data_IF_292097838420
#
_entry.id   IF_292097838420
#
_cell.length_a   1.000
_cell.length_b   1.000
_cell.length_c   1.000
_cell.angle_alpha   90.00
_cell.angle_beta   90.00
_cell.angle_gamma   90.00
#
_symmetry.space_group_name_H-M   'P 1'
#
loop_
_entity.id
_entity.type
_entity.pdbx_description
1 polymer ?
#
# COMPACT_ATOMS: atom_id res chain seq x y z
N UNK A 1 45.49 63.92 82.17
CA UNK A 1 44.20 62.83 82.55
C UNK A 1 42.84 63.85 82.48
N UNK A 2 41.71 63.15 82.00
CA UNK A 2 41.21 62.32 81.04
C UNK A 2 40.28 62.94 79.80
N UNK A 3 40.69 62.53 78.56
CA UNK A 3 40.23 61.72 77.82
C UNK A 3 38.51 62.75 77.26
N UNK A 4 38.42 61.85 76.21
CA UNK A 4 38.85 60.43 74.90
C UNK A 4 37.49 61.22 74.02
N UNK A 5 38.89 60.98 72.81
CA UNK A 5 38.69 60.04 71.36
C UNK A 5 37.76 60.76 70.17
N UNK A 6 38.25 61.57 69.56
CA UNK A 6 37.56 61.60 67.80
C UNK A 6 37.41 60.36 67.03
N UNK A 7 36.56 61.02 65.82
CA UNK A 7 36.61 60.56 64.70
C UNK A 7 35.99 61.82 63.91
N UNK A 8 36.63 62.30 62.50
CA UNK A 8 36.10 62.66 61.25
C UNK A 8 36.42 61.77 60.29
N UNK A 9 35.38 61.33 59.62
CA UNK A 9 35.67 61.97 58.27
C UNK A 9 34.32 62.69 57.23
N UNK A 10 34.17 63.83 56.62
CA UNK A 10 35.19 64.28 54.89
C UNK A 10 34.08 64.07 53.85
N UNK A 11 32.99 64.75 53.84
CA UNK A 11 33.30 65.56 52.01
C UNK A 11 32.71 64.09 51.19
N UNK A 12 31.96 64.68 49.91
CA UNK A 12 31.47 63.62 48.88
C UNK A 12 32.74 64.68 47.64
N UNK A 13 32.54 64.22 47.28
CA UNK A 13 33.49 64.42 45.62
C UNK A 13 33.12 63.55 44.71
N UNK A 14 32.38 63.70 43.54
CA UNK A 14 31.81 63.20 42.66
C UNK A 14 32.29 62.60 41.70
N UNK A 15 32.51 61.64 41.20
CA UNK A 15 33.52 60.30 39.97
C UNK A 15 32.60 60.11 39.02
N UNK A 16 32.40 61.05 38.29
CA UNK A 16 31.58 60.55 36.73
C UNK A 16 32.25 59.40 35.99
N UNK A 17 31.76 58.01 36.12
CA UNK A 17 31.88 56.51 35.22
C UNK A 17 31.26 56.97 33.94
N UNK A 18 32.10 56.71 32.83
CA UNK A 18 32.13 57.02 31.57
C UNK A 18 31.86 54.99 31.31
N UNK A 19 31.04 54.55 31.17
CA UNK A 19 30.29 53.25 30.86
C UNK A 19 30.44 53.08 29.21
N UNK A 20 31.38 52.46 29.04
CA UNK A 20 31.55 52.31 27.27
C UNK A 20 30.93 50.77 27.55
N UNK A 21 29.97 50.76 27.08
CA UNK A 21 28.64 49.61 26.25
C UNK A 21 29.60 49.59 25.03
N UNK A 22 30.20 48.39 25.29
CA UNK A 22 30.86 47.29 23.79
C UNK A 22 29.69 46.71 23.33
N UNK A 23 29.37 47.23 22.40
CA UNK A 23 27.83 46.57 21.23
C UNK A 23 28.88 45.52 20.82
N UNK A 24 28.95 44.26 20.94
CA UNK A 24 29.37 43.29 21.27
C UNK A 24 28.32 43.16 19.68
N UNK A 25 28.91 42.88 18.28
CA UNK A 25 28.17 42.77 17.17
C UNK A 25 27.81 41.05 17.48
N UNK A 26 26.76 40.33 17.83
CA UNK A 26 26.34 38.86 17.99
C UNK A 26 26.79 38.92 16.26
N UNK A 27 27.64 38.59 15.83
CA UNK A 27 27.64 38.05 14.39
C UNK A 27 26.76 36.62 14.36
N UNK A 28 25.67 36.06 14.32
CA UNK A 28 25.21 35.25 14.22
C UNK A 28 25.71 34.02 13.08
N UNK A 29 26.64 33.09 13.71
CA UNK A 29 27.08 32.16 12.74
C UNK A 29 26.22 31.80 11.53
N UNK A 30 26.96 31.69 10.47
CA UNK A 30 26.09 31.01 9.31
C UNK A 30 25.39 29.76 9.66
N UNK A 31 23.97 29.53 9.49
CA UNK A 31 23.46 28.13 9.49
C UNK A 31 24.28 27.41 8.24
N UNK A 32 24.69 26.26 8.84
CA UNK A 32 25.44 25.56 7.98
C UNK A 32 24.28 25.07 6.43
N UNK A 33 24.58 25.42 5.47
CA UNK A 33 23.95 24.41 4.25
C UNK A 33 24.33 23.44 3.91
N UNK A 34 23.39 22.79 3.23
CA UNK A 34 24.16 21.75 1.98
C UNK A 34 24.84 21.80 0.80
N UNK A 35 25.73 21.05 0.58
CA UNK A 35 26.64 21.31 -0.14
C UNK A 35 25.73 20.83 -1.43
N UNK A 36 25.72 22.10 -2.32
CA UNK A 36 25.08 22.27 -3.60
C UNK A 36 25.38 21.31 -4.74
N UNK A 37 24.54 20.60 -5.31
CA UNK A 37 24.83 19.58 -6.80
C UNK A 37 25.66 20.22 -7.91
N UNK A 38 26.82 19.70 -8.41
CA UNK A 38 27.86 20.16 -9.24
C UNK A 38 26.88 20.77 -10.50
N UNK A 39 27.07 21.84 -10.88
CA UNK A 39 26.63 22.98 -11.72
C UNK A 39 24.74 23.11 -11.46
N UNK A 40 24.44 23.09 -10.31
CA UNK A 40 23.28 23.74 -9.56
C UNK A 40 23.11 25.04 -8.86
N UNK A 41 21.97 25.98 -8.58
CA UNK A 41 22.06 26.84 -8.08
C UNK A 41 20.98 26.93 -6.97
N UNK A 42 19.83 25.69 -6.57
CA UNK A 42 19.12 25.75 -5.49
C UNK A 42 18.87 24.14 -5.09
N UNK A 43 19.32 23.19 -5.89
CA UNK A 43 19.26 21.48 -5.68
C UNK A 43 20.32 21.48 -4.34
N UNK A 44 20.58 20.86 -3.68
CA UNK A 44 21.30 20.21 -2.83
C UNK A 44 21.53 18.55 -2.87
N UNK A 45 22.68 18.40 -2.07
CA UNK A 45 23.28 16.85 -2.71
C UNK A 45 22.33 16.13 -1.36
N UNK A 46 22.11 14.88 -1.78
CA UNK A 46 21.51 13.81 -0.77
C UNK A 46 22.02 12.76 -1.31
N UNK A 47 22.37 12.02 -0.02
CA UNK A 47 22.58 10.00 -0.13
C UNK A 47 21.42 9.62 0.45
N UNK A 48 21.58 7.89 0.43
CA UNK A 48 20.80 7.05 1.09
C UNK A 48 21.85 6.39 1.65
N UNK A 49 21.47 6.12 2.93
CA UNK A 49 22.01 4.84 3.96
C UNK A 49 22.08 3.51 3.30
N UNK A 50 23.68 3.24 2.86
CA UNK A 50 23.47 1.38 2.78
C UNK A 50 22.93 0.77 4.21
N UNK A 51 22.78 -0.37 3.94
CA UNK A 51 22.91 -1.42 4.97
C UNK A 51 23.94 -1.64 5.96
N UNK A 52 24.27 -1.48 7.05
CA UNK A 52 25.08 -1.13 8.11
C UNK A 52 25.70 -0.03 8.65
N UNK A 53 25.05 1.15 8.08
CA UNK A 53 25.93 2.22 7.89
C UNK A 53 25.44 2.63 9.53
N UNK A 54 25.86 3.58 9.94
CA UNK A 54 26.59 3.90 11.15
C UNK A 54 26.89 5.68 11.29
N UNK A 55 26.51 6.17 11.93
CA UNK A 55 27.00 7.99 12.07
C UNK A 55 28.16 8.08 12.99
N UNK A 56 28.77 8.85 13.03
CA UNK A 56 30.08 8.58 13.82
C UNK A 56 30.04 10.27 13.99
N UNK A 57 30.32 10.72 15.16
CA UNK A 57 30.40 11.98 15.44
C UNK A 57 31.64 12.45 14.81
N UNK A 58 33.11 12.20 14.63
CA UNK A 58 33.88 12.32 13.97
C UNK A 58 34.66 11.03 12.89
N UNK A 59 35.02 11.96 12.02
CA UNK A 59 35.82 10.85 10.78
C UNK A 59 36.65 10.24 11.32
N UNK A 60 36.44 8.77 10.79
CA UNK A 60 37.59 7.53 11.15
C UNK A 60 37.59 7.52 12.67
N UNK A 61 36.49 7.61 13.19
CA UNK A 61 36.62 6.66 14.84
C UNK A 61 36.26 5.37 14.87
N UNK A 62 36.10 4.69 15.39
CA UNK A 62 35.71 2.90 15.38
C UNK A 62 34.10 3.52 15.46
N UNK A 63 33.69 1.84 14.16
CA UNK A 63 32.46 2.00 13.60
C UNK A 63 31.70 1.61 15.03
N UNK A 64 31.82 0.91 15.85
CA UNK A 64 31.36 0.34 16.75
C UNK A 64 30.49 1.29 18.11
N UNK A 65 30.80 2.41 17.75
CA UNK A 65 30.54 3.59 18.63
C UNK A 65 29.76 4.58 17.90
N UNK A 66 29.38 4.38 16.51
CA UNK A 66 27.80 4.83 16.10
C UNK A 66 26.88 4.47 15.76
N UNK A 67 25.81 5.07 15.44
CA UNK A 67 24.72 5.26 15.95
C UNK A 67 24.01 4.43 14.44
N UNK A 68 23.76 3.33 14.70
CA UNK A 68 22.77 2.71 13.61
C UNK A 68 21.87 3.31 12.60
N UNK A 69 21.66 3.71 11.43
CA UNK A 69 21.16 3.77 10.64
C UNK A 69 20.28 3.02 10.17
N UNK A 70 18.69 3.41 9.73
CA UNK A 70 17.94 2.62 8.87
C UNK A 70 18.61 2.51 7.62
N UNK A 71 18.54 1.34 6.83
CA UNK A 71 18.96 1.35 5.69
C UNK A 71 17.78 2.23 4.87
N UNK A 72 18.30 2.98 3.38
CA UNK A 72 18.09 3.69 2.60
C UNK A 72 17.21 5.30 3.26
N UNK A 73 17.88 5.67 4.78
CA UNK A 73 17.33 7.00 5.21
C UNK A 73 17.91 7.85 4.48
N UNK A 74 17.06 8.66 4.23
CA UNK A 74 18.00 9.95 3.13
C UNK A 74 18.46 11.14 3.77
N UNK A 75 19.35 11.67 3.59
CA UNK A 75 20.44 12.59 4.17
C UNK A 75 20.54 13.46 3.18
N UNK A 76 20.72 15.01 3.90
CA UNK A 76 21.41 16.09 2.99
C UNK A 76 23.16 16.12 3.13
N UNK A 77 23.84 16.23 2.39
CA UNK A 77 25.56 16.79 2.04
C UNK A 77 25.98 17.58 2.57
N UNK A 78 26.49 17.97 3.85
CA UNK A 78 26.96 19.60 4.22
C UNK A 78 28.25 19.47 4.17
N UNK A 79 29.35 18.25 4.04
CA UNK A 79 30.42 18.14 3.80
C UNK A 79 31.49 17.41 3.94
N UNK A 80 32.62 17.51 2.95
CA UNK A 80 33.21 16.31 2.64
C UNK A 80 34.10 16.38 3.24
N UNK A 81 35.52 15.05 4.26
CA UNK A 81 36.16 15.16 5.10
C UNK A 81 37.01 14.33 4.73
N UNK A 82 38.46 13.88 4.63
CA UNK A 82 39.81 12.51 4.66
C UNK A 82 39.69 12.60 5.86
N UNK A 83 39.68 11.28 5.81
CA UNK A 83 40.27 10.34 7.30
C UNK A 83 40.80 9.20 7.32
N UNK A 84 41.49 8.42 7.63
CA UNK A 84 42.33 7.33 7.65
C UNK A 84 42.40 6.90 6.27
N UNK A 85 42.81 7.50 5.22
CA UNK A 85 42.56 7.03 3.77
C UNK A 85 40.95 6.94 3.09
N UNK A 86 40.10 7.23 3.61
CA UNK A 86 38.96 7.30 3.10
C UNK A 86 38.41 8.72 3.23
N UNK A 87 37.27 8.87 2.49
CA UNK A 87 36.43 9.75 2.50
C UNK A 87 34.81 9.46 2.81
N UNK A 88 35.15 10.38 3.89
CA UNK A 88 33.93 10.96 4.68
C UNK A 88 32.71 12.01 4.32
N UNK A 89 31.65 11.85 4.23
CA UNK A 89 30.18 12.69 4.29
C UNK A 89 30.19 13.58 5.67
N UNK A 90 29.92 14.40 5.78
CA UNK A 90 28.89 15.32 6.91
C UNK A 90 27.39 15.25 6.59
N UNK A 91 26.57 14.29 7.06
CA UNK A 91 25.30 14.52 6.94
C UNK A 91 24.77 15.23 7.80
N UNK A 92 22.83 14.97 7.67
CA UNK A 92 21.82 15.44 8.28
C UNK A 92 20.98 15.50 7.71
N UNK A 93 19.54 15.01 8.47
CA UNK A 93 18.28 15.36 7.81
C UNK A 93 17.86 15.93 7.04
N UNK A 94 17.86 16.99 7.35
CA UNK A 94 17.53 18.37 6.48
C UNK A 94 18.23 19.28 6.21
N UNK A 95 17.57 20.38 5.43
CA UNK A 95 18.17 21.38 4.60
C UNK A 95 18.67 22.52 5.88
N UNK A 96 18.26 22.23 6.96
CA UNK A 96 18.32 23.75 7.58
C UNK A 96 18.77 23.73 8.93
N UNK A 97 20.33 23.00 8.41
CA UNK A 97 21.36 22.92 9.44
C UNK A 97 21.80 21.97 10.64
N UNK A 98 20.24 21.12 10.50
CA UNK A 98 20.57 20.04 11.30
C UNK A 98 21.73 19.00 10.84
N UNK A 99 23.34 19.26 11.60
CA UNK A 99 24.30 17.91 10.91
C UNK A 99 23.78 17.09 12.16
N UNK A 100 23.81 15.36 11.32
CA UNK A 100 23.55 14.32 12.25
C UNK A 100 25.14 13.34 12.82
N UNK A 101 25.93 13.54 11.68
CA UNK A 101 27.44 13.05 12.10
C UNK A 101 28.08 13.15 10.65
N UNK A 102 28.92 11.89 10.57
CA UNK A 102 29.68 11.19 9.71
C UNK A 102 29.34 10.02 9.20
N UNK A 103 29.27 9.83 8.13
CA UNK A 103 29.22 8.35 7.29
C UNK A 103 30.10 8.56 6.61
N UNK A 104 31.11 6.97 5.99
CA UNK A 104 32.19 6.76 5.03
C UNK A 104 30.98 6.70 3.25
N UNK A 105 32.12 7.34 3.12
CA UNK A 105 31.35 7.34 1.37
C UNK A 105 30.84 5.71 0.54
N UNK A 106 31.52 5.10 1.35
CA UNK A 106 30.99 3.30 0.82
C UNK A 106 30.12 2.89 1.27
N UNK A 107 29.68 3.54 2.56
CA UNK A 107 28.43 2.91 2.91
C UNK A 107 26.96 4.15 2.31
N UNK A 108 27.45 5.04 1.64
CA UNK A 108 26.34 5.90 1.09
C UNK A 108 26.00 6.08 -0.66
N UNK A 109 25.16 5.95 -0.68
CA UNK A 109 24.25 5.80 -2.27
C UNK A 109 23.98 7.72 -2.76
N UNK A 110 24.36 7.91 -3.30
CA UNK A 110 24.48 9.31 -4.30
C UNK A 110 22.88 9.11 -4.53
N UNK A 111 22.17 10.06 -4.01
CA UNK A 111 20.69 10.18 -4.19
C UNK A 111 19.96 11.51 -4.86
N UNK A 112 20.90 12.17 -5.78
CA UNK A 112 20.42 13.42 -6.25
C UNK A 112 19.01 13.73 -6.80
N UNK A 113 18.46 12.64 -7.68
CA UNK A 113 17.27 12.65 -7.91
C UNK A 113 16.06 12.45 -7.23
N UNK A 114 16.54 12.12 -6.28
CA UNK A 114 15.25 11.97 -5.18
C UNK A 114 13.99 11.02 -6.11
N UNK A 115 14.43 9.69 -7.21
CA UNK A 115 13.62 8.93 -7.90
C UNK A 115 13.96 7.64 -7.67
N UNK A 116 12.50 6.89 -7.13
CA UNK A 116 12.60 5.55 -7.24
C UNK A 116 11.85 5.08 -8.55
N UNK A 117 12.01 3.76 -9.10
CA UNK A 117 11.25 2.75 -9.73
C UNK A 117 11.09 1.63 -8.99
N UNK A 118 9.52 1.12 -9.27
CA UNK A 118 8.70 0.00 -9.05
C UNK A 118 8.89 -1.12 -10.43
N UNK A 119 8.91 -2.20 -9.67
CA UNK A 119 8.91 -3.44 -10.60
C UNK A 119 7.40 -3.33 -11.04
N UNK A 120 7.24 -3.40 -12.27
CA UNK A 120 6.23 -3.98 -12.93
C UNK A 120 5.66 -5.51 -11.77
N UNK A 121 4.36 -5.83 -12.33
CA UNK A 121 3.69 -6.81 -11.45
C UNK A 121 4.59 -7.84 -12.53
N UNK A 122 5.47 -9.30 -11.94
CA UNK A 122 5.53 -10.32 -12.49
C UNK A 122 5.20 -11.03 -13.43
N UNK A 123 3.25 -10.87 -12.69
CA UNK A 123 2.43 -11.25 -13.66
C UNK A 123 2.11 -10.84 -15.26
N UNK A 124 3.31 -9.64 -15.52
CA UNK A 124 2.17 -9.04 -16.18
C UNK A 124 3.70 -9.58 -17.26
N UNK A 125 4.24 -9.97 -16.93
CA UNK A 125 5.57 -10.17 -18.52
C UNK A 125 7.06 -10.96 -17.83
N UNK A 126 7.68 -10.75 -18.45
CA UNK A 126 9.17 -11.60 -17.79
C UNK A 126 9.70 -10.72 -16.45
N UNK A 127 10.26 -11.19 -15.40
CA UNK A 127 10.76 -10.58 -14.03
C UNK A 127 12.39 -9.74 -14.83
N UNK A 128 11.98 -8.88 -14.42
CA UNK A 128 13.76 -7.61 -14.64
C UNK A 128 14.79 -8.72 -14.43
N UNK A 129 15.68 -8.71 -14.90
CA UNK A 129 16.78 -8.76 -14.90
C UNK A 129 17.55 -7.61 -14.42
N UNK A 130 18.74 -7.77 -13.31
CA UNK A 130 19.58 -6.76 -13.04
C UNK A 130 20.62 -7.41 -13.47
N UNK A 131 21.47 -6.22 -14.17
CA UNK A 131 23.14 -6.47 -14.94
C UNK A 131 24.12 -6.01 -13.85
N UNK A 132 24.82 -6.42 -14.12
CA UNK A 132 26.40 -6.14 -12.80
C UNK A 132 26.89 -4.94 -12.93
N UNK A 133 27.08 -4.39 -14.38
CA UNK A 133 27.65 -3.81 -15.39
C UNK A 133 26.59 -3.03 -16.44
N UNK A 134 27.06 -1.73 -16.88
CA UNK A 134 26.17 -1.22 -18.24
C UNK A 134 26.22 -1.73 -19.48
N UNK A 135 27.70 -1.91 -19.91
CA UNK A 135 28.48 -2.38 -21.05
C UNK A 135 27.74 -4.16 -20.97
N UNK A 136 27.84 -4.56 -20.47
CA UNK A 136 27.64 -6.38 -20.21
C UNK A 136 25.98 -6.22 -20.99
N UNK A 137 24.72 -5.24 -20.51
CA UNK A 137 23.71 -5.51 -21.08
C UNK A 137 23.25 -4.35 -22.50
N UNK A 138 24.24 -3.36 -22.73
CA UNK A 138 24.71 -2.72 -23.85
C UNK A 138 24.62 -3.46 -24.92
N UNK A 139 25.94 -4.69 -24.37
CA UNK A 139 26.11 -5.50 -25.85
C UNK A 139 25.10 -6.80 -26.33
N UNK A 140 23.85 -7.13 -25.32
CA UNK A 140 22.92 -7.49 -25.63
C UNK A 140 22.36 -6.70 -26.43
N UNK A 141 21.66 -5.74 -26.14
CA UNK A 141 20.93 -4.68 -26.92
C UNK A 141 21.05 -3.98 -28.35
N UNK A 142 23.03 -3.94 -28.21
CA UNK A 142 23.58 -3.64 -29.73
C UNK A 142 23.28 -5.04 -30.36
N UNK A 143 23.68 -6.09 -30.26
CA UNK A 143 23.92 -7.35 -31.02
C UNK A 143 22.69 -7.73 -30.88
N UNK A 144 21.35 -7.49 -30.58
CA UNK A 144 20.36 -8.02 -30.39
C UNK A 144 20.38 -9.87 -30.02
N UNK A 145 21.07 -9.73 -29.25
CA UNK A 145 21.51 -11.09 -28.71
C UNK A 145 20.75 -11.67 -27.97
N UNK A 146 19.41 -12.27 -28.74
CA UNK A 146 18.45 -12.91 -27.93
C UNK A 146 18.59 -14.16 -27.24
N UNK A 147 19.45 -14.94 -27.83
CA UNK A 147 19.67 -16.45 -27.41
C UNK A 147 20.96 -16.20 -25.94
N UNK A 148 21.65 -15.32 -25.77
CA UNK A 148 22.19 -14.83 -24.33
C UNK A 148 21.72 -14.33 -23.44
N UNK A 149 20.00 -13.82 -24.14
CA UNK A 149 19.31 -13.09 -23.31
C UNK A 149 18.55 -14.58 -22.13
N UNK A 150 18.05 -14.73 -23.03
CA UNK A 150 16.91 -16.29 -22.65
C UNK A 150 17.68 -17.12 -21.81
N UNK A 151 19.26 -17.24 -22.07
CA UNK A 151 19.95 -18.45 -21.48
C UNK A 151 19.88 -17.76 -19.85
N UNK A 152 20.52 -16.53 -19.98
CA UNK A 152 20.82 -15.58 -18.91
C UNK A 152 19.46 -15.74 -17.75
N UNK A 153 17.95 -15.60 -18.28
CA UNK A 153 16.72 -15.38 -17.95
C UNK A 153 16.95 -17.10 -17.14
N UNK A 154 16.69 -17.55 -18.20
CA UNK A 154 16.79 -19.72 -17.44
C UNK A 154 17.13 -19.96 -16.42
N UNK A 155 18.95 -19.20 -16.19
CA UNK A 155 19.94 -19.38 -15.35
C UNK A 155 19.53 -18.77 -14.09
N UNK A 156 18.75 -17.33 -14.31
CA UNK A 156 18.58 -16.37 -13.17
C UNK A 156 17.20 -17.05 -11.99
N UNK A 157 16.04 -17.29 -13.11
CA UNK A 157 15.67 -18.53 -12.27
C UNK A 157 15.37 -20.18 -11.51
N UNK A 158 16.54 -20.42 -12.17
CA UNK A 158 16.95 -21.25 -11.49
C UNK A 158 17.64 -21.34 -10.33
N UNK A 159 18.14 -20.19 -10.38
CA UNK A 159 19.19 -19.57 -9.41
C UNK A 159 20.60 -20.16 -9.00
N UNK A 160 21.08 -20.60 -10.28
CA UNK A 160 22.38 -20.95 -10.90
C UNK A 160 23.24 -20.19 -12.01
N UNK A 161 23.25 -18.92 -11.88
CA UNK A 161 23.96 -18.66 -12.72
C UNK A 161 25.34 -18.62 -12.98
N UNK A 162 25.79 -19.32 -14.19
CA UNK A 162 26.97 -19.50 -15.07
C UNK A 162 28.31 -18.39 -14.38
N UNK A 163 29.06 -18.71 -14.01
CA UNK A 163 30.42 -18.05 -13.43
C UNK A 163 30.80 -17.06 -14.02
N UNK A 164 30.90 -16.57 -15.38
CA UNK A 164 30.77 -15.52 -16.53
C UNK A 164 29.52 -14.81 -16.93
N UNK A 165 27.75 -15.44 -15.99
CA UNK A 165 26.56 -14.39 -16.10
C UNK A 165 27.25 -12.94 -15.83
N UNK A 166 26.69 -12.08 -16.26
CA UNK A 166 26.71 -10.49 -15.73
C UNK A 166 25.75 -10.53 -15.15
N UNK A 167 24.61 -11.04 -14.71
CA UNK A 167 23.22 -11.49 -14.45
C UNK A 167 23.33 -11.09 -12.52
N UNK A 168 22.91 -10.36 -11.73
CA UNK A 168 24.02 -10.25 -10.42
C UNK A 168 22.13 -10.06 -9.36
N UNK A 169 20.79 -9.53 -10.07
CA UNK A 169 19.91 -10.45 -9.67
C UNK A 169 18.55 -10.21 -10.83
N UNK A 170 17.33 -10.70 -9.75
CA UNK A 170 16.18 -10.55 -10.83
C UNK A 170 15.42 -10.39 -10.28
N UNK A 171 14.43 -9.44 -10.22
CA UNK A 171 13.18 -8.78 -9.59
C UNK A 171 12.30 -9.87 -8.74
N UNK A 172 11.81 -9.87 -7.40
CA UNK A 172 11.29 -11.20 -7.09
C UNK A 172 9.80 -11.63 -8.32
N UNK A 173 9.50 -13.32 -7.63
CA UNK A 173 8.55 -13.92 -8.26
C UNK A 173 7.56 -13.45 -7.79
N UNK A 174 7.57 -12.92 -6.93
CA UNK A 174 6.02 -12.85 -5.69
C UNK A 174 5.88 -11.03 -5.97
N UNK A 175 4.75 -10.77 -6.17
CA UNK A 175 4.62 -8.84 -6.45
C UNK A 175 4.68 -8.58 -5.12
N UNK A 176 5.71 -7.06 -4.89
CA UNK A 176 5.81 -6.59 -3.75
C UNK A 176 5.26 -5.42 -3.86
N UNK A 177 4.39 -5.69 -2.79
CA UNK A 177 3.11 -3.92 -2.47
C UNK A 177 4.18 -2.79 -1.95
N UNK A 178 4.28 -1.91 -2.81
CA UNK A 178 5.59 -0.95 -2.20
C UNK A 178 4.81 -0.07 -1.12
N UNK A 179 3.17 -0.30 -0.49
CA UNK A 179 2.58 0.62 0.05
C UNK A 179 2.05 -0.14 1.25
N UNK A 180 2.30 -1.43 1.37
CA UNK A 180 2.71 -2.16 2.43
C UNK A 180 4.07 -2.86 2.97
N UNK A 181 4.90 -3.48 2.01
CA UNK A 181 6.30 -3.70 2.33
C UNK A 181 6.43 -2.90 1.32
N UNK A 182 6.81 -1.48 2.08
CA UNK A 182 8.03 -0.45 1.42
C UNK A 182 9.39 -1.16 0.69
N UNK A 183 9.66 -1.19 -0.25
CA UNK A 183 10.90 -1.13 -0.52
C UNK A 183 11.23 0.02 -1.91
N UNK A 184 12.82 0.20 -1.97
CA UNK A 184 13.44 1.43 -2.55
C UNK A 184 14.17 0.91 -3.61
N UNK A 185 13.83 1.28 -4.89
CA UNK A 185 14.72 0.97 -5.82
C UNK A 185 15.28 2.48 -6.61
N UNK A 186 16.18 3.13 -5.67
CA UNK A 186 16.71 4.78 -5.72
C UNK A 186 17.14 4.40 -7.23
N UNK A 187 16.89 5.42 -8.22
CA UNK A 187 17.53 5.56 -9.92
C UNK A 187 18.72 6.39 -9.26
N UNK A 188 19.92 6.23 -9.68
CA UNK A 188 21.35 6.79 -9.50
C UNK A 188 21.39 7.30 -10.53
N UNK A 189 21.38 6.81 -11.94
CA UNK A 189 21.63 7.31 -13.55
C UNK A 189 20.41 6.61 -14.45
N UNK A 190 20.84 7.10 -15.22
CA UNK A 190 19.72 7.12 -16.80
C UNK A 190 19.63 7.10 -17.58
N UNK A 191 19.81 6.87 -18.81
CA UNK A 191 20.41 6.82 -20.30
C UNK A 191 19.04 6.28 -21.33
N UNK A 192 18.45 7.00 -21.86
CA UNK A 192 17.66 7.40 -22.94
C UNK A 192 18.27 6.58 -24.47
N UNK A 193 17.77 5.39 -24.65
CA UNK A 193 18.11 4.64 -26.00
C UNK A 193 17.08 4.30 -26.49
N UNK A 194 16.95 3.93 -27.28
CA UNK A 194 16.55 2.56 -28.51
C UNK A 194 16.39 1.74 -28.64
N UNK A 195 15.34 0.67 -28.23
CA UNK A 195 15.17 -0.83 -28.71
C UNK A 195 14.23 -0.91 -29.53
N UNK A 196 15.27 -1.28 -31.04
CA UNK A 196 14.81 -0.87 -32.55
C UNK A 196 14.57 -0.09 -32.51
N UNK A 197 12.93 0.21 -33.09
CA UNK A 197 12.66 2.33 -33.06
C UNK A 197 11.31 2.24 -32.24
N UNK A 198 11.58 1.57 -30.69
CA UNK A 198 10.88 2.32 -29.63
C UNK A 198 12.31 2.46 -28.65
N UNK A 199 11.31 3.95 -28.02
CA UNK A 199 12.13 4.75 -27.36
C UNK A 199 12.29 3.75 -25.67
N UNK A 200 13.35 3.43 -24.84
CA UNK A 200 13.39 2.80 -23.85
C UNK A 200 14.65 3.40 -22.52
N UNK A 201 14.91 3.48 -21.78
CA UNK A 201 15.47 3.78 -20.97
C UNK A 201 16.39 3.07 -19.92
N UNK A 202 17.36 3.16 -20.12
CA UNK A 202 18.88 2.33 -19.45
C UNK A 202 18.69 3.01 -17.97
N UNK A 203 18.19 2.27 -16.74
CA UNK A 203 18.45 2.77 -15.05
C UNK A 203 19.60 2.16 -14.89
N UNK A 204 20.62 3.06 -14.05
CA UNK A 204 21.36 2.35 -13.13
C UNK A 204 20.81 2.60 -11.84
N UNK A 205 19.98 1.52 -11.07
CA UNK A 205 19.67 1.33 -9.64
C UNK A 205 20.32 0.68 -8.52
N UNK A 206 20.51 1.26 -7.27
CA UNK A 206 20.53 0.78 -5.97
C UNK A 206 19.53 -0.68 -5.83
N UNK A 207 19.61 -1.44 -5.11
CA UNK A 207 18.95 -2.21 -4.27
C UNK A 207 19.98 -3.44 -3.54
N UNK A 208 18.88 -3.43 -2.38
CA UNK A 208 19.82 -4.75 -1.13
C UNK A 208 19.01 -6.20 -1.62
N UNK A 209 20.28 -6.69 -1.79
CA UNK A 209 19.54 -8.26 -2.25
C UNK A 209 19.11 -8.97 -0.80
N UNK A 210 17.92 -9.49 -0.66
CA UNK A 210 17.66 -10.30 -0.15
C UNK A 210 19.06 -11.30 0.09
N UNK A 211 19.67 -11.31 1.23
CA UNK A 211 20.57 -12.18 1.45
C UNK A 211 20.18 -13.89 1.71
N UNK A 212 21.01 -14.32 0.80
CA UNK A 212 21.21 -15.81 0.35
C UNK A 212 21.54 -16.50 1.86
N UNK A 213 22.31 -16.20 3.23
CA UNK A 213 23.01 -16.82 3.71
C UNK A 213 22.04 -16.45 5.21
N UNK A 214 21.28 -15.58 5.22
CA UNK A 214 20.26 -15.59 6.33
C UNK A 214 19.34 -16.87 6.35
N UNK A 215 19.75 -17.76 7.11
CA UNK A 215 18.66 -18.93 7.49
C UNK A 215 17.92 -17.34 8.25
N UNK A 216 16.67 -17.06 7.86
CA UNK A 216 15.42 -16.88 8.13
C UNK A 216 15.06 -18.01 8.68
N UNK A 217 15.07 -18.75 10.05
CA UNK A 217 14.17 -19.10 11.17
C UNK A 217 12.66 -19.06 10.13
N UNK A 218 12.48 -20.14 9.36
CA UNK A 218 11.70 -19.86 8.58
C UNK A 218 10.10 -19.04 9.27
N UNK A 219 10.33 -17.76 9.54
CA UNK A 219 8.53 -17.11 9.06
C UNK A 219 7.83 -18.12 8.10
N UNK A 220 7.45 -19.48 8.65
CA UNK A 220 6.62 -20.29 7.55
C UNK A 220 5.84 -19.11 6.61
N UNK A 221 5.86 -18.58 5.27
CA UNK A 221 5.36 -17.62 4.28
C UNK A 221 3.81 -17.72 5.08
N UNK A 222 3.34 -16.82 5.93
CA UNK A 222 2.37 -17.19 6.46
C UNK A 222 1.15 -17.32 4.71
N UNK A 223 0.55 -18.13 5.09
CA UNK A 223 -0.17 -18.42 3.68
C UNK A 223 -1.08 -17.51 3.14
N UNK A 224 -1.24 -16.75 1.70
CA UNK A 224 -1.71 -16.00 1.12
C UNK A 224 -3.34 -15.71 2.10
N UNK A 225 -3.86 -14.96 3.03
CA UNK A 225 -5.30 -15.02 3.12
C UNK A 225 -6.24 -14.00 2.53
N UNK A 226 -6.96 -14.58 1.80
CA UNK A 226 -8.49 -13.98 1.07
C UNK A 226 -9.46 -13.57 1.58
N UNK A 227 -9.94 -12.29 2.00
CA UNK A 227 -11.13 -12.15 3.43
C UNK A 227 -11.94 -11.84 2.00
N UNK A 228 -13.05 -12.33 2.15
CA UNK A 228 -14.68 -12.07 1.61
C UNK A 228 -15.62 -11.80 2.38
N UNK A 229 -16.22 -10.66 2.19
CA UNK A 229 -17.17 -10.23 2.89
C UNK A 229 -18.60 -10.07 2.06
N UNK A 230 -19.55 -10.70 2.11
CA UNK A 230 -20.60 -10.56 1.26
C UNK A 230 -21.47 -9.16 1.85
N UNK A 231 -21.55 -8.23 1.10
CA UNK A 231 -22.94 -7.10 1.70
C UNK A 231 -24.33 -7.22 0.86
N UNK A 232 -25.48 -8.20 1.42
CA UNK A 232 -26.35 -8.72 0.94
C UNK A 232 -27.71 -7.52 1.78
N UNK A 233 -28.68 -6.74 0.33
CA UNK A 233 -29.86 -6.25 0.40
C UNK A 233 -30.53 -7.23 1.09
N UNK A 234 -30.76 -7.03 2.18
CA UNK A 234 -32.46 -7.95 2.60
C UNK A 234 -33.70 -7.42 3.03
N UNK A 235 -33.92 -6.31 1.73
CA UNK A 235 -35.30 -6.76 1.89
C UNK A 235 -36.72 -7.26 0.79
N UNK A 236 -37.47 -6.95 0.85
CA UNK A 236 -38.29 -8.14 0.16
C UNK A 236 -38.60 -8.33 -1.11
N UNK A 237 -38.22 -7.73 -2.16
CA UNK A 237 -37.74 -7.58 -3.86
C UNK A 237 -36.29 -8.67 -3.34
N UNK A 238 -36.04 -8.70 -2.61
CA UNK A 238 -34.24 -9.56 -2.20
C UNK A 238 -34.86 -11.13 -2.27
N UNK A 239 -35.97 -10.96 -1.60
CA UNK A 239 -36.11 -12.38 -1.30
C UNK A 239 -35.67 -13.65 -1.81
N UNK A 240 -36.31 -13.82 -3.14
CA UNK A 240 -36.09 -14.78 -3.79
C UNK A 240 -34.10 -15.22 -4.33
N UNK A 241 -33.49 -13.97 -4.71
CA UNK A 241 -32.05 -13.61 -4.32
C UNK A 241 -31.21 -13.98 -3.64
N UNK A 242 -31.97 -13.78 -1.84
CA UNK A 242 -31.04 -14.09 -0.88
C UNK A 242 -30.84 -15.93 -1.07
N UNK A 243 -31.67 -16.73 -0.84
CA UNK A 243 -31.75 -17.99 -0.84
C UNK A 243 -30.64 -18.61 -2.09
N UNK A 244 -30.67 -18.04 -3.14
CA UNK A 244 -30.11 -18.33 -4.25
C UNK A 244 -28.46 -17.83 -3.89
N UNK A 245 -27.97 -16.47 -3.34
CA UNK A 245 -26.75 -15.76 -3.45
C UNK A 245 -26.36 -17.21 -1.87
N UNK A 246 -27.36 -17.69 -0.93
CA UNK A 246 -26.69 -18.92 -0.29
C UNK A 246 -25.84 -20.00 -1.01
N UNK A 247 -27.02 -20.51 -1.82
CA UNK A 247 -26.48 -21.74 -2.54
C UNK A 247 -25.12 -21.46 -3.54
N UNK A 248 -24.56 -20.13 -3.69
CA UNK A 248 -23.89 -19.89 -4.62
C UNK A 248 -22.76 -19.76 -3.31
N UNK A 249 -23.00 -19.06 -2.45
CA UNK A 249 -21.91 -18.88 -1.57
C UNK A 249 -21.21 -20.13 -0.96
N UNK A 250 -21.98 -21.00 -1.12
CA UNK A 250 -21.77 -22.64 -0.32
C UNK A 250 -20.65 -23.27 -1.69
N UNK A 251 -21.40 -22.95 -2.75
CA UNK A 251 -20.62 -24.08 -4.34
C UNK A 251 -19.06 -23.29 -4.05
N UNK A 252 -18.90 -21.82 -3.51
CA UNK A 252 -17.74 -21.23 -4.21
C UNK A 252 -16.54 -21.75 -2.79
N UNK A 253 -17.66 -21.79 -1.68
CA UNK A 253 -16.83 -22.08 -0.60
C UNK A 253 -16.56 -23.55 -0.61
N UNK A 254 -17.07 -24.54 -1.20
CA UNK A 254 -16.43 -25.98 -1.56
C UNK A 254 -15.64 -26.39 -2.68
N UNK A 255 -15.79 -24.90 -3.26
CA UNK A 255 -14.96 -25.07 -4.72
C UNK A 255 -13.05 -25.17 -4.22
N UNK A 256 -13.48 -23.83 -3.49
CA UNK A 256 -12.26 -23.33 -2.69
C UNK A 256 -11.50 -24.42 -1.51
N UNK A 257 -12.72 -24.99 -0.86
CA UNK A 257 -12.07 -26.32 0.06
C UNK A 257 -11.67 -27.63 -1.00
N UNK A 258 -12.43 -27.64 -1.47
CA UNK A 258 -11.92 -28.67 -2.46
C UNK A 258 -10.46 -28.41 -3.41
N UNK A 259 -10.18 -27.30 -3.81
CA UNK A 259 -8.56 -26.95 -4.44
C UNK A 259 -7.71 -27.22 -3.17
N UNK A 260 -8.08 -27.73 -1.77
CA UNK A 260 -6.88 -27.74 -0.83
C UNK A 260 -6.33 -26.19 -0.05
N UNK A 261 -7.12 -25.12 -0.48
CA UNK A 261 -7.05 -24.00 -0.10
C UNK A 261 -7.56 -23.61 0.87
N UNK A 262 -8.13 -24.46 2.26
CA UNK A 262 -8.62 -24.26 3.26
C UNK A 262 -7.60 -23.96 4.40
N UNK A 263 -8.55 -23.09 5.56
CA UNK A 263 -7.72 -21.44 5.93
C UNK A 263 -6.79 -20.43 5.50
N UNK A 264 -7.18 -20.61 3.63
CA UNK A 264 -6.65 -19.27 2.98
C UNK A 264 -7.51 -18.19 2.29
N UNK A 265 -8.79 -19.10 2.71
CA UNK A 265 -9.71 -17.94 2.79
C UNK A 265 -10.77 -17.63 3.71
N UNK A 266 -11.53 -16.34 4.36
CA UNK A 266 -13.20 -16.48 5.27
C UNK A 266 -13.68 -15.83 4.79
N UNK A 267 -15.15 -15.91 5.20
CA UNK A 267 -15.96 -15.56 4.29
C UNK A 267 -16.88 -14.47 6.17
N UNK A 268 -16.81 -13.39 4.92
CA UNK A 268 -18.33 -12.05 6.07
C UNK A 268 -19.39 -12.33 5.19
N UNK A 269 -20.52 -11.89 6.22
CA UNK A 269 -21.83 -11.73 5.39
C UNK A 269 -22.44 -10.61 6.63
N UNK A 270 -22.32 -9.44 6.14
CA UNK A 270 -23.19 -8.13 6.32
C UNK A 270 -24.43 -8.15 5.76
N UNK A 271 -25.59 -8.11 6.19
CA UNK A 271 -26.74 -7.65 5.23
C UNK A 271 -27.26 -6.18 5.66
N UNK A 272 -28.01 -5.53 5.07
CA UNK A 272 -28.54 -4.54 5.07
C UNK A 272 -30.43 -4.13 4.95
N UNK A 273 -30.71 -3.09 5.28
CA UNK A 273 -32.24 -2.84 5.19
C UNK A 273 -32.13 -1.45 5.14
N UNK A 274 -33.13 -0.77 4.14
CA UNK A 274 -33.58 0.66 4.59
C UNK A 274 -34.27 1.06 5.84
N UNK A 275 -33.79 2.78 5.89
CA UNK A 275 -34.14 3.26 7.33
C UNK A 275 -35.59 2.82 7.46
N UNK A 276 -35.38 2.37 9.26
CA UNK A 276 -36.85 1.97 9.36
C UNK A 276 -37.62 2.83 10.77
N UNK A 277 -38.70 3.53 10.33
CA UNK A 277 -39.17 4.43 10.84
C UNK A 277 -39.74 4.18 12.12
N UNK A 278 -39.55 2.76 13.11
CA UNK A 278 -40.32 2.89 14.50
C UNK A 278 -39.60 1.73 15.29
N UNK A 279 -39.10 2.17 16.18
CA UNK A 279 -38.04 1.12 17.69
C UNK A 279 -39.09 -0.31 18.08
N UNK A 280 -39.17 -1.40 17.02
CA UNK A 280 -39.32 -2.79 17.91
C UNK A 280 -38.48 -4.17 17.31
N UNK A 281 -37.60 -4.32 18.35
CA UNK A 281 -37.69 -6.24 18.30
C UNK A 281 -36.45 -6.66 17.51
N UNK A 282 -36.87 -6.55 16.26
CA UNK A 282 -35.90 -7.38 15.08
C UNK A 282 -35.65 -6.85 14.39
N UNK A 283 -35.39 -5.26 14.06
CA UNK A 283 -35.25 -4.51 13.05
C UNK A 283 -33.71 -3.67 12.76
N UNK A 284 -32.66 -4.47 11.95
CA UNK A 284 -31.28 -3.50 11.82
C UNK A 284 -31.11 -2.64 10.44
N UNK A 285 -30.47 -1.42 10.70
CA UNK A 285 -30.00 -0.98 9.20
C UNK A 285 -29.26 -1.65 8.33
N UNK A 286 -27.76 -2.06 8.92
CA UNK A 286 -26.38 -3.09 9.16
C UNK A 286 -26.46 -4.11 10.08
N UNK A 287 -26.15 -4.87 9.59
CA UNK A 287 -25.77 -5.98 10.52
C UNK A 287 -25.03 -7.21 10.33
N UNK A 288 -23.68 -6.75 10.49
CA UNK A 288 -22.45 -8.09 10.38
C UNK A 288 -23.36 -9.18 11.47
N UNK A 289 -23.59 -10.75 10.59
CA UNK A 289 -24.04 -12.22 10.74
C UNK A 289 -23.13 -12.76 10.76
N UNK A 290 -21.83 -12.90 10.19
CA UNK A 290 -20.80 -13.03 10.21
C UNK A 290 -19.29 -12.66 9.81
N UNK A 291 -18.49 -12.81 10.73
CA UNK A 291 -17.43 -11.93 10.33
C UNK A 291 -15.97 -12.71 9.64
N UNK A 292 -14.91 -11.77 9.49
CA UNK A 292 -13.97 -12.59 9.10
C UNK A 292 -13.30 -13.80 10.04
N UNK A 293 -13.40 -13.45 11.09
CA UNK A 293 -12.60 -14.38 12.08
C UNK A 293 -13.72 -15.80 12.48
N UNK A 294 -15.14 -15.76 12.12
CA UNK A 294 -15.90 -17.01 12.31
C UNK A 294 -15.84 -17.29 11.04
N UNK A 295 -15.56 -17.05 9.96
CA UNK A 295 -15.70 -17.04 8.77
C UNK A 295 -15.05 -18.20 8.34
N UNK A 296 -13.74 -18.55 9.04
CA UNK A 296 -12.86 -20.00 8.76
C UNK A 296 -13.49 -20.85 8.96
N UNK A 297 -14.83 -21.10 9.54
CA UNK A 297 -15.90 -22.18 9.79
C UNK A 297 -17.07 -22.66 8.87
N UNK A 298 -16.85 -23.33 7.60
CA UNK A 298 -17.70 -23.21 6.82
C UNK A 298 -19.40 -23.51 7.69
N UNK A 299 -19.37 -24.78 8.85
CA UNK A 299 -20.64 -25.64 9.06
C UNK A 299 -21.38 -23.97 10.03
N UNK A 300 -20.18 -23.04 11.02
CA UNK A 300 -20.85 -21.95 11.46
C UNK A 300 -21.01 -20.62 10.65
N UNK A 301 -20.56 -20.69 9.42
CA UNK A 301 -20.63 -19.32 8.33
C UNK A 301 -22.28 -19.58 7.95
N UNK A 302 -22.25 -20.56 7.74
CA UNK A 302 -23.29 -21.27 6.74
C UNK A 302 -25.06 -20.87 7.71
N UNK A 303 -24.33 -21.57 9.06
CA UNK A 303 -25.79 -21.45 9.97
C UNK A 303 -25.96 -20.16 10.45
N UNK A 304 -24.94 -19.34 10.39
CA UNK A 304 -25.12 -17.94 10.62
C UNK A 304 -25.97 -17.30 9.21
N UNK A 305 -25.33 -17.45 7.88
CA UNK A 305 -25.72 -17.31 6.47
C UNK A 305 -27.34 -17.39 6.48
N UNK A 306 -27.39 -18.68 7.05
CA UNK A 306 -29.15 -19.51 7.05
C UNK A 306 -29.97 -18.58 8.03
N UNK A 307 -29.59 -18.16 9.06
CA UNK A 307 -30.61 -17.18 9.89
C UNK A 307 -30.62 -15.23 9.32
N UNK A 308 -30.14 -15.07 8.27
CA UNK A 308 -30.61 -14.57 7.23
C UNK A 308 -31.98 -14.32 7.00
N UNK A 309 -32.90 -13.13 7.25
CA UNK A 309 -34.02 -13.36 6.33
C UNK A 309 -34.41 -12.00 5.60
N UNK A 310 -34.97 -11.84 4.62
CA UNK A 310 -35.55 -10.33 3.84
C UNK A 310 -36.55 -9.93 5.19
N UNK A 311 -36.52 -8.84 4.66
CA UNK A 311 -37.68 -7.81 5.43
C UNK A 311 -38.92 -8.44 5.24
N UNK A 312 -39.99 -8.08 5.76
CA UNK A 312 -41.31 -8.28 6.25
C UNK A 312 -42.18 -6.79 5.96
N UNK A 313 -41.41 -5.97 5.81
CA UNK A 313 -41.70 -4.59 5.86
C UNK A 313 -41.62 -4.31 4.29
N UNK A 314 -42.24 -3.60 3.63
CA UNK A 314 -41.97 -3.09 2.35
C UNK A 314 -41.69 -1.26 2.95
N UNK A 315 -40.74 -1.38 1.86
CA UNK A 315 -40.33 0.15 2.24
C UNK A 315 -40.82 1.29 0.68
N UNK A 316 -41.31 2.52 1.15
CA UNK A 316 -41.87 3.05 -0.21
C UNK A 316 -41.31 3.65 -1.20
N UNK A 317 -40.10 3.91 -1.29
CA UNK A 317 -38.81 4.05 -2.24
C UNK A 317 -38.26 2.47 -2.44
N UNK A 318 -37.20 2.79 -3.89
CA UNK A 318 -36.70 1.43 -4.06
C UNK A 318 -35.24 2.25 -4.14
N UNK A 319 -34.48 3.23 -2.93
CA UNK A 319 -33.84 3.34 -3.17
C UNK A 319 -33.15 2.80 -1.34
N UNK A 320 -32.31 2.43 -1.70
CA UNK A 320 -31.87 1.49 -0.01
C UNK A 320 -30.57 2.12 0.25
N UNK A 321 -30.31 1.87 1.93
CA UNK A 321 -28.98 2.52 2.49
C UNK A 321 -27.78 1.37 2.31
N UNK A 322 -27.18 0.91 0.90
CA UNK A 322 -26.41 0.12 0.39
C UNK A 322 -24.97 0.41 1.16
N UNK A 323 -24.96 1.92 1.28
CA UNK A 323 -24.12 2.50 1.86
C UNK A 323 -23.25 2.03 3.18
N UNK A 324 -24.35 1.97 4.20
CA UNK A 324 -24.24 1.46 5.35
C UNK A 324 -24.03 0.19 5.61
N UNK A 325 -24.39 -0.94 4.78
CA UNK A 325 -23.91 -2.16 4.78
C UNK A 325 -22.51 -2.22 4.13
N UNK A 326 -22.14 -2.01 3.54
CA UNK A 326 -20.32 -1.58 2.49
C UNK A 326 -19.97 -1.06 4.29
N UNK A 327 -20.36 0.13 5.08
CA UNK A 327 -19.44 0.81 5.75
C UNK A 327 -19.51 -0.12 7.08
N UNK A 328 -20.06 -0.69 7.54
CA UNK A 328 -20.54 -1.52 8.54
C UNK A 328 -19.38 -2.78 8.16
N UNK A 329 -19.51 -3.74 7.20
CA UNK A 329 -18.60 -4.61 6.75
C UNK A 329 -16.94 -4.15 6.63
N UNK A 330 -16.71 -2.82 6.07
CA UNK A 330 -15.45 -2.25 6.06
C UNK A 330 -14.96 -2.22 8.09
N UNK A 331 -15.55 -1.23 8.63
CA UNK A 331 -15.32 -1.41 9.65
C UNK A 331 -15.82 -2.34 10.90
N UNK A 332 -16.70 -3.17 10.38
CA UNK A 332 -16.98 -4.40 11.21
C UNK A 332 -16.33 -5.88 11.20
N UNK A 333 -14.55 -5.92 10.42
CA UNK A 333 -14.60 -6.62 9.94
C UNK A 333 -13.14 -6.90 10.25
N UNK A 334 -12.27 -8.02 11.02
CA UNK A 334 -10.82 -7.42 10.67
C UNK A 334 -10.05 -7.47 9.91
N UNK A 335 -9.64 -6.77 8.82
CA UNK A 335 -9.05 -6.90 7.81
C UNK A 335 -8.01 -6.90 7.67
N UNK A 336 -6.98 -6.44 8.54
CA UNK A 336 -5.80 -6.64 8.24
C UNK A 336 -4.87 -8.27 8.37
N UNK A 337 -5.80 -9.08 8.83
CA UNK A 337 -4.92 -10.29 8.86
C UNK A 337 -4.78 -11.10 7.14
N UNK A 338 -5.50 -10.08 6.07
CA UNK A 338 -6.02 -10.34 4.62
C UNK A 338 -5.09 -9.67 3.97
N UNK A 339 -4.33 -10.45 3.06
CA UNK A 339 -3.86 -10.33 1.89
C UNK A 339 -4.64 -9.72 0.22
N UNK A 340 -5.31 -10.17 0.00
CA UNK A 340 -6.33 -9.98 -0.78
C UNK A 340 -7.66 -9.67 0.16
N UNK A 341 -8.56 -8.31 -0.49
CA UNK A 341 -9.54 -7.84 0.58
C UNK A 341 -10.66 -7.54 -0.50
N UNK A 342 -11.98 -8.25 -0.37
CA UNK A 342 -13.05 -8.10 -1.35
C UNK A 342 -14.48 -7.91 -0.68
N UNK A 343 -14.96 -6.57 -1.18
CA UNK A 343 -16.57 -6.53 -0.41
C UNK A 343 -17.72 -7.34 -1.88
N UNK A 344 -17.99 -7.65 -1.48
CA UNK A 344 -19.01 -7.95 -3.25
C UNK A 344 -20.44 -7.86 -2.51
N UNK A 345 -20.88 -6.20 -2.58
CA UNK A 345 -22.17 -6.11 -2.85
C UNK A 345 -23.34 -6.33 -4.24
N UNK A 346 -24.34 -7.15 -3.38
CA UNK A 346 -25.42 -7.87 -3.92
C UNK A 346 -27.11 -7.04 -3.73
N UNK A 347 -27.27 -6.50 -4.16
CA UNK A 347 -28.70 -5.27 -4.43
C UNK A 347 -29.49 -5.26 -5.69
N UNK A 348 -30.56 -5.16 -5.83
CA UNK A 348 -31.77 -4.71 -6.84
C UNK A 348 -31.90 -3.06 -7.09
N UNK A 349 -31.80 -2.24 -6.15
CA UNK A 349 -31.50 -1.01 -5.78
C UNK A 349 -30.09 -0.05 -5.69
N UNK A 350 -30.43 1.30 -6.11
CA UNK A 350 -29.65 2.46 -5.71
C UNK A 350 -29.32 2.42 -4.41
N UNK A 351 -27.96 3.06 -4.12
CA UNK A 351 -27.76 3.44 -2.75
C UNK A 351 -27.96 4.79 -2.24
N UNK A 352 -28.61 5.37 -1.28
CA UNK A 352 -28.65 6.47 -0.42
C UNK A 352 -27.39 7.33 -0.62
N UNK A 353 -27.70 8.95 -1.28
CA UNK A 353 -26.13 9.11 -0.64
C UNK A 353 -26.30 10.07 0.02
N UNK A 354 -25.09 11.28 0.51
CA UNK A 354 -24.83 12.19 1.58
C UNK A 354 -26.12 12.80 1.53
N UNK A 355 -26.72 13.38 0.31
CA UNK A 355 -27.88 14.73 0.77
C UNK A 355 -29.01 14.07 1.06
N UNK A 356 -29.04 13.13 1.05
CA UNK A 356 -30.67 12.18 1.00
C UNK A 356 -30.84 12.04 3.05
N UNK A 357 -31.98 12.74 3.16
CA UNK A 357 -31.75 12.70 5.03
C UNK A 357 -32.31 11.15 5.88
N UNK A 358 -32.42 11.15 4.39
CA UNK A 358 -32.61 8.78 5.54
C UNK A 358 -31.27 8.29 5.02
N UNK A 359 -30.24 8.80 4.31
CA UNK A 359 -29.03 8.50 4.69
C UNK A 359 -28.43 8.38 6.20
N UNK A 360 -28.33 6.97 6.35
CA UNK A 360 -27.61 6.80 7.58
C UNK A 360 -26.11 7.10 7.96
N UNK A 361 -25.25 7.08 6.95
CA UNK A 361 -23.67 7.05 6.64
C UNK A 361 -23.35 8.37 6.69
N UNK A 362 -24.14 9.36 5.80
CA UNK A 362 -23.80 10.78 5.39
C UNK A 362 -22.68 10.81 4.71
N UNK A 363 -22.51 10.06 4.02
CA UNK A 363 -21.36 9.90 3.22
C UNK A 363 -21.47 9.61 1.65
N UNK A 364 -21.27 10.36 0.94
CA UNK A 364 -21.24 10.09 -0.46
C UNK A 364 -20.59 9.03 -1.20
N UNK A 365 -20.77 8.54 -2.26
CA UNK A 365 -20.30 7.21 -3.43
C UNK A 365 -18.12 7.55 -3.39
N UNK A 366 -18.24 8.89 -3.59
CA UNK A 366 -16.64 9.13 -3.28
C UNK A 366 -16.10 8.99 -2.02
N UNK A 367 -16.69 9.28 -1.15
CA UNK A 367 -16.35 8.73 0.71
C UNK A 367 -16.19 7.06 0.72
N UNK A 368 -16.98 6.74 0.32
CA UNK A 368 -17.39 5.55 0.75
C UNK A 368 -16.25 4.68 0.15
N UNK A 369 -16.43 5.01 -1.10
CA UNK A 369 -15.05 3.85 -2.15
C UNK A 369 -13.83 4.68 -1.61
N UNK A 370 -13.42 5.93 -1.16
CA UNK A 370 -12.12 6.19 -0.06
C UNK A 370 -11.84 4.80 0.71
N UNK A 371 -13.07 5.50 1.86
CA UNK A 371 -12.70 4.25 2.74
C UNK A 371 -12.69 2.88 2.54
N UNK A 372 -13.23 1.98 1.69
CA UNK A 372 -12.41 0.78 1.26
C UNK A 372 -11.03 1.43 0.37
N UNK A 373 -10.22 1.73 0.02
CA UNK A 373 -9.00 1.98 -0.59
C UNK A 373 -8.24 2.55 0.55
N UNK A 374 -8.65 3.04 1.27
CA UNK A 374 -7.78 3.25 2.43
C UNK A 374 -7.17 2.33 3.37
N UNK A 375 -8.01 0.95 3.17
CA UNK A 375 -7.79 -0.39 3.72
C UNK A 375 -7.23 -1.67 2.43
N UNK A 376 -6.84 -0.99 1.25
CA UNK A 376 -6.94 -2.00 0.27
C UNK A 376 -8.27 -3.10 0.13
N UNK A 377 -9.37 -2.38 0.34
CA UNK A 377 -10.87 -3.55 -0.28
C UNK A 377 -11.14 -3.10 -1.39
N UNK A 378 -11.40 -4.01 -2.36
CA UNK A 378 -12.00 -3.89 -3.89
C UNK A 378 -13.37 -3.84 -3.63
N UNK A 379 -14.16 -3.60 -4.24
CA UNK A 379 -15.42 -3.29 -4.02
C UNK A 379 -16.09 -4.14 -5.35
N UNK A 380 -16.55 -5.08 -4.94
CA UNK A 380 -17.44 -5.89 -6.22
C UNK A 380 -18.89 -5.94 -6.27
N UNK A 381 -19.80 -5.13 -6.86
CA UNK A 381 -21.26 -5.03 -7.11
C UNK A 381 -22.20 -6.14 -8.17
N UNK A 382 -22.69 -6.54 -7.25
CA UNK A 382 -23.74 -6.82 -8.42
C UNK A 382 -24.50 -7.24 -8.05
N UNK A 383 -25.41 -6.33 -9.36
CA UNK A 383 -26.88 -5.28 -9.33
C UNK A 383 -27.88 -6.17 -10.09
N UNK A 384 -29.09 -6.31 -9.38
CA UNK A 384 -29.92 -6.96 -9.84
C UNK A 384 -30.87 -6.03 -10.88
N UNK A 385 -31.14 -6.48 -12.15
CA UNK A 385 -31.97 -5.57 -12.66
C UNK A 385 -33.47 -6.20 -12.74
N UNK A 386 -33.70 -6.38 -11.37
CA UNK A 386 -35.09 -6.80 -11.29
C UNK A 386 -36.41 -5.58 -12.08
N UNK A 387 -37.60 -6.70 -12.22
CA UNK A 387 -38.61 -5.62 -12.78
C UNK A 387 -39.49 -3.99 -12.13
N UNK A 388 -39.27 -4.90 -10.62
CA UNK A 388 -39.70 -3.18 -9.75
C UNK A 388 -38.26 -2.37 -9.80
N UNK A 389 -37.13 -2.32 -10.08
CA UNK A 389 -36.61 -1.78 -10.13
C UNK A 389 -36.28 -1.06 -11.30
N UNK A 390 -37.37 -1.22 -12.18
CA UNK A 390 -36.72 -0.70 -13.78
C UNK A 390 -36.87 0.61 -13.91
N UNK A 391 -37.29 1.80 -13.35
CA UNK A 391 -37.17 3.44 -13.33
C UNK A 391 -35.82 3.63 -12.38
N UNK A 392 -35.11 2.73 -12.13
CA UNK A 392 -34.02 2.96 -11.07
C UNK A 392 -32.68 2.26 -11.10
N UNK A 393 -32.88 1.57 -12.25
CA UNK A 393 -31.73 0.56 -12.82
C UNK A 393 -30.47 1.89 -13.26
N UNK A 394 -30.98 2.27 -14.72
CA UNK A 394 -30.24 3.58 -14.46
C UNK A 394 -29.19 4.23 -13.68
N UNK A 395 -29.70 4.76 -12.86
CA UNK A 395 -29.06 5.28 -11.64
C UNK A 395 -28.75 4.33 -10.69
N UNK A 396 -28.70 3.31 -10.46
CA UNK A 396 -28.19 2.40 -9.80
C UNK A 396 -26.68 2.01 -10.24
N UNK A 397 -27.15 1.76 -12.02
CA UNK A 397 -25.85 1.21 -12.60
C UNK A 397 -24.71 2.44 -12.83
N UNK A 398 -25.08 3.59 -12.76
CA UNK A 398 -24.11 5.01 -12.94
C UNK A 398 -23.34 4.51 -11.46
N UNK A 399 -24.21 4.92 -10.23
CA UNK A 399 -23.42 4.90 -9.26
C UNK A 399 -22.69 3.58 -8.88
N UNK A 400 -23.46 2.72 -9.03
CA UNK A 400 -22.19 1.04 -8.95
C UNK A 400 -21.05 1.05 -9.91
N UNK A 401 -21.13 1.37 -10.91
CA UNK A 401 -20.30 1.33 -11.56
C UNK A 401 -19.09 2.24 -11.11
N UNK A 402 -19.09 3.50 -10.80
CA UNK A 402 -18.53 4.29 -10.38
C UNK A 402 -17.77 3.71 -8.83
N UNK A 403 -18.61 3.24 -8.23
CA UNK A 403 -17.75 2.82 -6.93
C UNK A 403 -17.13 1.30 -6.96
N UNK A 404 -17.69 0.52 -7.79
CA UNK A 404 -16.63 -0.63 -8.14
C UNK A 404 -15.43 -0.39 -9.07
N UNK A 405 -15.06 1.07 -9.45
CA UNK A 405 -13.88 1.28 -10.21
C UNK A 405 -12.78 1.27 -9.31
N UNK A 406 -11.77 0.46 -9.27
CA UNK A 406 -10.12 -0.13 -8.94
C UNK A 406 -9.58 0.30 -9.78
N UNK A 407 -8.23 1.39 -9.68
CA UNK A 407 -7.18 1.33 -10.24
C UNK A 407 -6.33 0.72 -10.62
N UNK A 408 -6.05 0.78 -12.16
CA UNK A 408 -5.22 -1.04 -12.51
C UNK A 408 -6.51 -2.07 -12.64
N UNK A 409 -7.33 -2.19 -12.16
CA UNK A 409 -8.47 -3.42 -12.74
C UNK A 409 -9.82 -2.96 -13.67
N UNK A 410 -10.08 -1.53 -13.29
CA UNK A 410 -11.24 -1.05 -13.99
C UNK A 410 -12.58 -1.27 -13.03
N UNK A 411 -13.84 -1.23 -13.94
CA UNK A 411 -14.94 -1.22 -12.94
C UNK A 411 -15.47 -2.75 -12.75
N UNK A 412 -15.01 -3.16 -11.07
CA UNK A 412 -16.03 -4.37 -11.30
C UNK A 412 -17.38 -4.53 -10.55
N UNK A 413 -17.99 -4.31 -11.84
CA UNK A 413 -19.86 -3.85 -11.75
C UNK A 413 -20.67 -5.14 -12.78
N UNK A 414 -21.31 -5.77 -12.22
CA UNK A 414 -21.86 -6.68 -12.99
C UNK A 414 -23.76 -6.21 -12.55
N UNK A 415 -24.29 -6.30 -13.79
CA UNK A 415 -25.84 -6.08 -13.77
C UNK A 415 -25.99 -7.14 -14.16
N UNK A 416 -27.09 -8.33 -13.63
CA UNK A 416 -27.52 -9.32 -13.87
C UNK A 416 -29.27 -9.31 -14.44
N UNK A 417 -29.79 -9.65 -15.77
CA UNK A 417 -30.96 -9.16 -15.82
C UNK A 417 -31.69 -10.83 -15.48
N UNK A 418 -33.05 -10.09 -15.56
CA UNK A 418 -34.15 -10.99 -14.89
C UNK A 418 -34.34 -11.94 -15.86
N UNK A 419 -34.96 -13.22 -15.03
CA UNK A 419 -34.91 -14.73 -16.10
C UNK A 419 -34.30 -16.00 -15.74
N UNK A 420 -33.08 -15.30 -15.74
CA UNK A 420 -31.67 -15.98 -16.17
C UNK A 420 -30.95 -16.17 -14.63
N UNK A 421 -32.32 -17.69 -13.32
CA UNK A 421 -31.26 -18.02 -12.48
C UNK A 421 -29.87 -18.14 -13.01
N UNK A 422 -29.80 -19.19 -14.30
CA UNK A 422 -28.48 -19.54 -15.00
C UNK A 422 -27.44 -18.26 -14.96
N UNK A 423 -27.73 -17.25 -14.92
CA UNK A 423 -26.95 -15.84 -15.35
C UNK A 423 -26.37 -15.17 -13.96
N UNK A 424 -27.43 -15.36 -12.98
CA UNK A 424 -26.83 -15.26 -11.60
C UNK A 424 -25.88 -16.19 -11.22
N UNK A 425 -26.27 -17.19 -11.38
CA UNK A 425 -25.21 -18.68 -11.24
C UNK A 425 -24.05 -18.27 -11.48
N UNK A 426 -23.98 -17.82 -13.14
CA UNK A 426 -22.69 -18.15 -14.03
C UNK A 426 -22.05 -16.86 -13.02
N UNK A 427 -22.70 -15.26 -13.34
CA UNK A 427 -21.58 -14.83 -13.17
C UNK A 427 -21.34 -14.68 -11.80
N UNK A 428 -21.66 -15.10 -10.34
CA UNK A 428 -21.15 -15.60 -9.32
C UNK A 428 -20.24 -16.87 -9.68
N UNK A 429 -20.55 -17.65 -10.15
CA UNK A 429 -19.12 -19.06 -10.22
C UNK A 429 -17.70 -18.34 -10.92
N UNK A 430 -18.36 -17.23 -12.59
CA UNK A 430 -17.04 -16.76 -12.65
C UNK A 430 -16.36 -15.98 -11.79
N UNK A 431 -17.01 -15.02 -10.75
CA UNK A 431 -16.62 -14.59 -9.42
C UNK A 431 -15.76 -15.60 -8.61
N UNK A 432 -16.27 -16.56 -8.75
CA UNK A 432 -15.74 -17.56 -7.51
C UNK A 432 -14.31 -18.13 -8.49
N UNK A 433 -14.56 -18.63 -9.31
CA UNK A 433 -13.40 -18.79 -10.25
C UNK A 433 -11.96 -18.10 -10.30
N UNK A 434 -12.34 -17.01 -10.33
CA UNK A 434 -11.61 -15.81 -10.55
C UNK A 434 -11.01 -15.44 -9.22
N UNK A 435 -11.59 -15.54 -8.24
CA UNK A 435 -11.26 -15.41 -7.06
C UNK A 435 -10.62 -16.53 -6.46
N UNK A 436 -10.86 -18.03 -7.08
CA UNK A 436 -10.17 -19.67 -6.92
C UNK A 436 -8.74 -19.16 -7.52
N UNK A 437 -8.94 -18.90 -8.56
CA UNK A 437 -7.52 -19.05 -9.41
C UNK A 437 -6.45 -17.73 -8.88
N UNK A 438 -7.21 -16.61 -8.46
CA UNK A 438 -6.04 -16.03 -7.88
C UNK A 438 -5.64 -16.34 -6.71
N UNK A 439 -6.37 -16.99 -6.15
CA UNK A 439 -6.26 -17.47 -4.55
C UNK A 439 -4.84 -18.61 -4.98
N UNK A 440 -5.22 -19.68 -6.03
CA UNK A 440 -4.42 -20.59 -5.92
C UNK A 440 -3.06 -19.62 -7.24
N UNK A 441 -3.15 -19.14 -8.12
CA UNK A 441 -1.89 -18.16 -8.68
C UNK A 441 -0.99 -18.36 -7.03
N UNK A 442 -1.92 -17.16 -6.48
CA UNK A 442 -0.64 -16.50 -5.34
C UNK A 442 -0.50 -18.02 -4.46
N UNK A 443 -0.80 -18.47 -3.75
CA UNK A 443 -0.29 -20.27 -3.01
C UNK A 443 0.69 -20.86 -3.82
N UNK A 444 0.62 -20.89 -5.59
CA UNK A 444 1.47 -21.60 -6.31
C UNK A 444 2.49 -20.51 -6.74
N UNK A 445 2.85 -19.35 -5.77
CA UNK A 445 3.68 -18.35 -6.58
C UNK A 445 3.57 -17.90 -8.00
N UNK A 446 2.61 -17.80 -8.35
CA UNK A 446 2.11 -17.72 -10.32
C UNK A 446 1.29 -16.57 -10.36
N UNK A 447 1.00 -15.85 -11.16
CA UNK A 447 0.25 -14.73 -11.01
C UNK A 447 -1.26 -14.95 -11.49
N UNK A 448 -2.13 -14.19 -10.67
CA UNK A 448 -3.51 -13.94 -11.44
C UNK A 448 -3.83 -13.41 -12.46
N UNK A 449 -4.34 -14.10 -13.34
CA UNK A 449 -4.98 -13.41 -14.46
C UNK A 449 -5.98 -12.31 -14.07
N UNK A 450 -6.31 -11.00 -14.95
CA UNK A 450 -7.00 -9.49 -14.35
C UNK A 450 -8.33 -10.21 -14.64
N UNK A 451 -9.60 -10.06 -14.08
CA UNK A 451 -11.03 -10.32 -14.44
C UNK A 451 -11.15 -10.13 -16.00
N UNK A 452 -11.87 -10.95 -17.06
CA UNK A 452 -12.13 -10.67 -17.92
C UNK A 452 -12.76 -9.38 -18.03
N UNK A 453 -12.78 -8.04 -18.38
CA UNK A 453 -13.43 -7.06 -18.89
C UNK A 453 -14.26 -7.77 -20.00
N UNK A 454 -15.73 -7.15 -20.52
CA UNK A 454 -16.57 -7.30 -20.78
C UNK A 454 -17.03 -5.73 -21.16
#
# INVERSE_FOLDING_TARGET
MPATRRRHPAVAGGLLVLLVLACGDVQSLPTPQPLLMAGKHSLYQRVLASPGTRLLKEPGSAADAGQPVTPFTTFYVYGRREAGGQEWLEIGPDSHGKVAGFAPVSQLIPWNQALTVTFKDPASGERVLLFRDRDSLKRLIDQNDLESYERYYDEAIRGDPSADSPIVAIQPGTRIDIEKDFYLVPIKHHEDLYLQDRPARLLEVASVPLDAGGQDEGAAARPFRTGIVFVVDATQSMRPYIERTRAVTRRVYEAIAGAGLRGQVSFGLTAFRDHLAAPTGERFLARNFATLDTGTDARRFFQQVGALRASDVTNAEFVEDAFAGIKDAIEGNPWSDFDARYIVLVTDASAREAGDPLSSTGLDLAGIRQLARDRGIALWVMHLKTPMGVMDHQRAEQQYRALSDYPGIGELYYGVGMGSAEEFERVLHTLASQIAAQVQSAAKGGSSPPPAGQ
#
